data_IF_648202125907
#
_entry.id   IF_648202125907
#
_cell.length_a   1.000
_cell.length_b   1.000
_cell.length_c   1.000
_cell.angle_alpha   90.00
_cell.angle_beta   90.00
_cell.angle_gamma   90.00
#
_symmetry.space_group_name_H-M   'P 1'
#
loop_
_entity.id
_entity.type
_entity.pdbx_description
1 polymer ?
#
# COMPACT_ATOMS: atom_id res chain seq x y z
N UNK A 1 10.34 -18.25 -8.23
CA UNK A 1 10.50 -17.14 -9.11
C UNK A 1 9.94 -16.16 -8.70
N UNK A 2 10.13 -15.36 -7.95
CA UNK A 2 9.34 -13.82 -7.24
C UNK A 2 9.42 -13.04 -9.04
N UNK A 3 7.95 -13.38 -9.41
CA UNK A 3 7.78 -12.53 -10.63
C UNK A 3 8.08 -10.69 -10.67
N UNK A 4 8.66 -10.46 -10.42
CA UNK A 4 8.97 -9.12 -10.61
C UNK A 4 8.11 -8.18 -11.59
N UNK A 5 7.32 -7.65 -11.24
CA UNK A 5 6.46 -6.47 -12.45
C UNK A 5 7.12 -6.04 -12.59
N UNK A 6 7.71 -5.75 -13.62
CA UNK A 6 8.30 -4.03 -14.35
C UNK A 6 7.34 -3.25 -13.71
N UNK A 7 8.27 -2.13 -13.09
CA UNK A 7 7.52 -0.75 -12.72
C UNK A 7 6.62 -0.02 -14.07
N UNK A 8 5.60 0.44 -14.44
CA UNK A 8 5.21 0.99 -15.45
C UNK A 8 5.79 2.49 -14.71
N UNK A 9 5.82 3.31 -15.95
CA UNK A 9 6.59 4.32 -15.93
C UNK A 9 5.32 5.44 -14.74
N UNK A 10 6.03 6.17 -13.62
CA UNK A 10 5.08 7.36 -12.66
C UNK A 10 4.25 6.16 -11.83
N UNK A 11 4.60 5.19 -11.95
CA UNK A 11 3.96 4.14 -10.89
C UNK A 11 4.43 4.17 -9.18
N UNK A 12 3.97 3.90 -8.44
CA UNK A 12 4.65 4.11 -7.01
C UNK A 12 5.69 2.68 -7.30
N UNK A 13 6.45 2.70 -6.45
CA UNK A 13 7.73 0.98 -6.49
C UNK A 13 6.74 0.23 -5.78
N UNK A 14 6.94 -1.05 -5.97
CA UNK A 14 6.14 -2.07 -5.84
C UNK A 14 7.25 -3.13 -4.90
N UNK A 15 6.96 -2.91 -3.23
CA UNK A 15 7.75 -3.80 -2.65
C UNK A 15 8.08 -4.83 -2.86
N UNK A 16 9.18 -5.46 -2.79
CA UNK A 16 9.68 -6.79 -3.20
C UNK A 16 8.91 -8.02 -2.21
N UNK A 17 8.32 -8.61 -2.74
CA UNK A 17 7.98 -9.81 -2.33
C UNK A 17 8.14 -11.43 -2.41
N UNK A 18 8.64 -12.05 -1.27
CA UNK A 18 8.58 -13.57 -1.69
C UNK A 18 7.73 -14.63 -2.33
N UNK A 19 6.61 -14.30 -1.57
CA UNK A 19 5.47 -15.26 -1.57
C UNK A 19 4.38 -14.52 -2.33
N UNK A 20 4.39 -15.09 -3.49
CA UNK A 20 3.35 -14.79 -4.60
C UNK A 20 1.73 -15.16 -3.98
N UNK A 21 0.86 -14.56 -4.28
CA UNK A 21 -0.06 -14.55 -3.45
C UNK A 21 -0.75 -14.30 -1.87
N UNK A 22 0.28 -14.02 -0.84
CA UNK A 22 0.21 -13.73 0.17
C UNK A 22 1.46 -12.47 0.28
N UNK A 23 2.20 -11.88 -0.85
CA UNK A 23 2.90 -10.83 -0.52
C UNK A 23 3.42 -10.49 0.96
N UNK A 24 2.93 -9.51 1.38
CA UNK A 24 3.25 -8.71 2.61
C UNK A 24 2.21 -8.87 3.72
N UNK A 25 0.80 -10.03 3.30
CA UNK A 25 0.05 -9.88 4.36
C UNK A 25 0.60 -10.33 6.04
N UNK A 26 1.22 -10.95 5.30
CA UNK A 26 1.92 -11.69 7.28
C UNK A 26 2.69 -10.14 8.03
N UNK A 27 3.52 -9.91 7.32
CA UNK A 27 3.99 -8.70 7.73
C UNK A 27 3.75 -7.33 8.06
N UNK A 28 2.21 -7.17 7.12
CA UNK A 28 1.39 -6.08 7.67
C UNK A 28 0.22 -6.55 8.55
N UNK A 29 0.05 -7.82 8.78
CA UNK A 29 -1.03 -7.99 9.82
C UNK A 29 -0.30 -8.39 11.39
N UNK A 30 1.24 -8.81 11.22
CA UNK A 30 1.58 -9.05 12.62
C UNK A 30 2.73 -7.76 13.30
N UNK A 31 3.59 -7.17 12.25
CA UNK A 31 4.30 -6.32 12.20
C UNK A 31 4.08 -5.57 11.43
N UNK A 32 3.13 -4.80 11.32
CA UNK A 32 3.11 -3.30 10.76
C UNK A 32 3.94 -2.48 10.74
N UNK A 33 4.57 -1.39 12.16
CA UNK A 33 4.63 -0.54 11.68
C UNK A 33 6.49 -0.44 11.62
N UNK A 34 6.91 -1.64 12.02
CA UNK A 34 8.26 -2.23 11.45
C UNK A 34 8.15 -2.38 9.90
N UNK A 35 7.66 -3.34 9.79
CA UNK A 35 7.22 -3.14 8.35
C UNK A 35 7.23 -2.14 7.62
N UNK A 36 6.43 -1.44 7.81
CA UNK A 36 6.36 0.03 7.08
C UNK A 36 7.15 1.59 7.03
N UNK A 37 8.03 1.06 8.34
CA UNK A 37 9.29 2.09 8.90
C UNK A 37 10.34 1.30 7.77
N UNK A 38 10.46 0.39 7.75
CA UNK A 38 11.67 -0.36 6.85
C UNK A 38 11.16 -0.09 5.38
N UNK A 39 9.91 0.04 4.78
CA UNK A 39 9.67 0.09 3.22
C UNK A 39 9.92 1.65 2.87
N UNK A 40 9.61 2.47 4.31
CA UNK A 40 9.85 3.77 3.79
C UNK A 40 11.22 4.41 4.02
N UNK A 41 12.19 3.69 4.51
CA UNK A 41 13.38 4.08 4.64
C UNK A 41 13.94 3.32 3.63
N UNK A 42 13.07 2.27 2.87
CA UNK A 42 13.77 1.50 1.53
C UNK A 42 13.08 2.65 0.09
N UNK A 43 11.93 2.68 -0.10
CA UNK A 43 11.30 3.08 -1.29
C UNK A 43 10.88 4.67 -0.82
N UNK A 44 10.77 5.55 0.28
CA UNK A 44 10.54 6.57 0.63
C UNK A 44 8.88 6.97 0.81
N UNK A 45 8.39 7.91 0.86
CA UNK A 45 7.42 8.44 1.54
C UNK A 45 5.64 7.66 0.60
N UNK A 46 6.20 7.13 -0.47
CA UNK A 46 5.15 6.31 -1.63
C UNK A 46 5.57 5.42 -1.97
N UNK A 47 4.46 4.13 -1.37
CA UNK A 47 5.27 3.13 -1.93
C UNK A 47 3.87 1.75 -2.19
N UNK A 48 3.71 0.66 -2.63
CA UNK A 48 3.04 -0.11 -2.92
C UNK A 48 3.47 -1.47 -2.48
N UNK A 49 2.29 -1.96 -1.85
CA UNK A 49 2.74 -3.53 -0.64
C UNK A 49 1.63 -4.45 -1.38
N UNK A 50 1.53 -5.74 -2.02
CA UNK A 50 0.55 -6.66 -2.14
C UNK A 50 0.12 -7.38 -0.63
N UNK A 51 -1.15 -7.06 -0.41
CA UNK A 51 -1.47 -7.95 0.55
C UNK A 51 -2.70 -8.15 0.35
N UNK A 52 -3.22 -9.18 1.10
CA UNK A 52 -4.96 -9.47 0.86
C UNK A 52 -5.08 -10.27 -0.93
N UNK A 53 -3.47 -10.52 -1.85
CA UNK A 53 -4.73 -10.67 -2.79
C UNK A 53 -4.46 -9.54 -3.63
N UNK A 54 -4.38 -8.46 -3.28
CA UNK A 54 -3.86 -7.18 -4.10
C UNK A 54 -3.37 -5.84 -3.58
N UNK A 55 -3.25 -5.32 -4.10
CA UNK A 55 -2.25 -3.98 -4.46
C UNK A 55 -2.61 -2.59 -3.86
N UNK A 56 -1.53 -2.47 -2.85
CA UNK A 56 -2.10 -1.15 -1.77
C UNK A 56 -1.33 -0.36 -1.90
N UNK A 57 -1.18 1.18 -2.29
CA UNK A 57 -0.56 2.27 -1.86
C UNK A 57 -0.53 2.57 -1.19
N UNK A 58 0.66 2.72 -0.05
CA UNK A 58 0.70 3.13 1.12
C UNK A 58 1.76 4.86 0.84
N UNK A 59 0.52 5.66 1.91
CA UNK A 59 1.00 7.46 1.70
C UNK A 59 1.29 7.93 2.59
N UNK A 60 2.70 8.46 2.54
CA UNK A 60 3.14 9.19 4.37
C UNK A 60 1.92 10.08 4.41
N UNK A 61 2.27 10.46 5.32
CA UNK A 61 1.39 11.51 6.28
C UNK A 61 1.16 12.88 5.83
N UNK A 62 2.28 13.68 5.34
CA UNK A 62 2.94 14.67 4.49
C UNK A 62 1.76 15.23 3.19
N UNK A 63 1.44 13.94 2.77
CA UNK A 63 0.66 13.94 1.39
C UNK A 63 -0.77 13.75 1.78
N UNK A 64 -1.58 13.65 3.41
CA UNK A 64 -2.54 13.07 3.35
C UNK A 64 -3.93 14.71 3.19
N UNK A 65 -3.53 15.60 3.12
CA UNK A 65 -3.92 16.73 2.79
C UNK A 65 -4.70 16.75 0.80
N UNK A 66 -3.30 16.86 0.35
CA UNK A 66 -3.51 16.97 -1.38
C UNK A 66 -4.46 15.22 -1.49
N UNK A 67 -4.37 14.18 -1.12
CA UNK A 67 -5.14 13.19 -1.42
C UNK A 67 -6.71 13.22 -1.07
N UNK A 68 -6.87 13.52 0.21
CA UNK A 68 -7.99 13.91 0.64
C UNK A 68 -8.69 15.24 0.51
N UNK A 69 -8.38 15.86 -0.67
CA UNK A 69 -8.63 17.02 -0.89
C UNK A 69 -9.18 16.69 -2.69
N UNK A 70 -8.82 15.79 -2.88
CA UNK A 70 -9.15 15.11 -4.24
C UNK A 70 -10.55 14.28 -4.08
N UNK A 71 -11.20 14.38 -4.14
CA UNK A 71 -12.76 13.84 -4.17
C UNK A 71 -13.17 13.25 -5.04
N UNK A 72 -12.42 13.22 -6.55
CA UNK A 72 -12.87 13.39 -7.65
C UNK A 72 -11.94 11.50 -8.23
N UNK A 73 -10.94 11.24 -7.49
CA UNK A 73 -10.29 10.42 -7.69
C UNK A 73 -9.69 9.55 -6.55
N UNK A 74 -10.43 10.52 -5.20
CA UNK A 74 -9.94 9.39 -4.11
C UNK A 74 -11.25 9.48 -3.24
N UNK A 75 -12.43 8.37 -2.96
CA UNK A 75 -13.20 8.31 -2.66
C UNK A 75 -12.97 8.00 -1.32
N UNK A 76 -12.78 8.33 0.11
CA UNK A 76 -12.00 7.88 1.32
C UNK A 76 -13.59 7.29 2.02
N UNK A 77 -15.04 7.89 1.94
CA UNK A 77 -15.95 7.16 2.42
C UNK A 77 -16.15 6.16 2.07
N UNK A 78 -15.70 5.58 0.75
CA UNK A 78 -16.23 4.71 0.33
C UNK A 78 -15.44 3.61 1.22
N UNK A 79 -13.88 3.85 0.67
CA UNK A 79 -12.66 2.77 1.32
C UNK A 79 -12.82 2.51 2.34
N UNK A 80 -13.21 3.52 3.59
CA UNK A 80 -13.84 2.71 4.57
C UNK A 80 -14.64 2.11 5.17
N UNK A 81 -15.83 2.50 4.60
CA UNK A 81 -16.86 1.39 4.62
C UNK A 81 -16.48 0.01 4.01
N UNK A 82 -14.98 -0.18 3.25
CA UNK A 82 -15.12 -1.57 2.85
C UNK A 82 -14.31 -2.19 4.05
N UNK A 83 -13.60 -1.09 4.63
CA UNK A 83 -12.33 -1.96 5.24
C UNK A 83 -13.14 -2.22 7.02
N UNK A 84 -14.40 -1.34 7.65
CA UNK A 84 -15.07 -2.26 8.34
C UNK A 84 -16.51 -2.50 8.07
N UNK A 85 -16.67 -4.25 7.77
CA UNK A 85 -18.04 -4.56 7.71
C UNK A 85 -18.32 -4.71 8.92
N UNK A 86 -18.86 -3.73 10.00
CA UNK A 86 -19.63 -3.51 10.52
C UNK A 86 -20.86 -1.84 10.85
N UNK A 87 -21.22 -1.74 9.69
CA UNK A 87 -22.11 -1.23 9.83
C UNK A 87 -23.90 -1.61 8.79
#
# INVERSE_FOLDING_TARGET
MSRVRKPKFNMPPLVRYNIPIIGHTYSYTFNSEEFLKQCKKEYGGIFSIYVWGQVRTIVGKEYSQEILSRDDAFYFGKAFFEIIPCV
#
